data_IF_711256245355
#
_entry.id   IF_711256245355
#
_cell.length_a   1.000
_cell.length_b   1.000
_cell.length_c   1.000
_cell.angle_alpha   90.00
_cell.angle_beta   90.00
_cell.angle_gamma   90.00
#
_symmetry.space_group_name_H-M   'P 1'
#
loop_
_entity.id
_entity.type
_entity.pdbx_description
1 polymer ?
#
# COMPACT_ATOMS: atom_id res chain seq x y z
N UNK A 1 16.00 28.88 -29.61
CA UNK A 1 16.11 29.99 -29.05
C UNK A 1 14.88 30.59 -28.53
N UNK A 2 14.32 30.28 -27.24
CA UNK A 2 13.31 31.41 -27.45
C UNK A 2 13.87 32.95 -27.36
N UNK A 3 13.81 33.55 -27.38
CA UNK A 3 13.86 35.43 -27.07
C UNK A 3 12.98 36.13 -25.79
N UNK A 4 13.39 36.78 -25.22
CA UNK A 4 12.50 37.04 -24.17
C UNK A 4 12.57 38.78 -24.99
N UNK A 5 11.34 39.31 -24.83
CA UNK A 5 11.52 41.11 -25.17
C UNK A 5 10.93 41.18 -24.32
N UNK A 6 11.59 42.52 -23.67
CA UNK A 6 10.89 42.91 -22.35
C UNK A 6 11.58 44.47 -22.18
N UNK A 7 11.15 45.18 -21.72
CA UNK A 7 11.55 46.44 -21.41
C UNK A 7 12.59 46.99 -19.94
N UNK A 8 13.37 47.80 -20.35
CA UNK A 8 14.19 47.81 -19.01
C UNK A 8 13.39 48.77 -18.02
N UNK A 9 13.46 48.81 -16.65
CA UNK A 9 12.41 48.88 -15.66
C UNK A 9 12.88 50.33 -15.63
N UNK A 10 14.15 50.60 -15.74
CA UNK A 10 14.82 52.02 -15.51
C UNK A 10 14.84 53.52 -16.42
N UNK A 11 15.23 52.08 -17.46
CA UNK A 11 15.55 53.36 -18.85
C UNK A 11 14.15 53.29 -19.76
N UNK A 12 13.87 52.03 -19.63
CA UNK A 12 12.43 51.39 -20.64
C UNK A 12 12.91 51.26 -21.81
N UNK A 13 14.63 51.15 -22.23
CA UNK A 13 14.83 50.96 -23.20
C UNK A 13 14.21 49.34 -24.00
N UNK A 14 13.89 48.87 -24.98
CA UNK A 14 14.22 47.77 -25.65
C UNK A 14 14.86 46.71 -25.80
N UNK A 15 14.65 45.58 -24.79
CA UNK A 15 15.84 44.36 -24.61
C UNK A 15 15.31 43.22 -25.18
N UNK A 16 15.78 42.78 -25.91
CA UNK A 16 15.80 41.09 -26.90
C UNK A 16 17.20 40.49 -25.83
N UNK A 17 16.71 39.67 -24.64
CA UNK A 17 17.70 38.40 -24.41
C UNK A 17 16.90 37.36 -24.33
N UNK A 18 18.39 36.08 -24.42
CA UNK A 18 17.96 35.06 -24.58
C UNK A 18 16.72 34.60 -23.04
N UNK A 19 16.12 33.53 -23.34
CA UNK A 19 15.54 32.60 -22.12
C UNK A 19 16.39 32.18 -21.02
N UNK A 20 17.78 32.08 -21.39
CA UNK A 20 18.27 31.22 -20.32
C UNK A 20 19.11 32.18 -19.14
N UNK A 21 19.17 32.87 -19.39
CA UNK A 21 19.53 34.24 -18.43
C UNK A 21 19.01 34.31 -16.87
N UNK A 22 19.48 34.05 -15.46
CA UNK A 22 19.05 34.57 -14.39
C UNK A 22 19.01 35.77 -14.11
N UNK A 23 19.95 36.28 -14.87
CA UNK A 23 20.16 38.52 -14.46
C UNK A 23 20.86 38.42 -16.31
N UNK A 24 20.39 39.55 -16.34
CA UNK A 24 20.90 40.53 -17.60
C UNK A 24 21.23 42.03 -17.05
N UNK A 25 22.25 42.74 -17.39
CA UNK A 25 22.38 44.44 -17.21
C UNK A 25 21.62 44.74 -18.62
N UNK A 26 21.30 45.45 -18.11
CA UNK A 26 20.68 46.50 -19.63
C UNK A 26 21.58 47.38 -20.29
N UNK A 27 21.76 47.16 -21.43
CA UNK A 27 22.88 47.87 -22.18
C UNK A 27 22.78 49.65 -22.53
N UNK A 28 21.82 49.59 -21.94
CA UNK A 28 21.29 51.17 -22.05
C UNK A 28 21.91 52.13 -20.61
N UNK A 29 21.60 51.60 -19.92
CA UNK A 29 21.65 51.68 -18.59
C UNK A 29 22.70 51.01 -17.44
N UNK A 30 23.25 50.14 -18.09
CA UNK A 30 23.79 49.41 -17.30
C UNK A 30 22.64 48.72 -15.77
N UNK A 31 22.03 48.87 -15.51
CA UNK A 31 20.99 48.59 -14.63
C UNK A 31 20.61 47.26 -14.71
N UNK A 32 20.68 45.99 -13.29
CA UNK A 32 20.83 44.50 -13.36
C UNK A 32 19.52 44.47 -13.67
N UNK A 33 18.84 43.55 -14.56
CA UNK A 33 17.49 42.82 -14.63
C UNK A 33 17.70 41.56 -14.20
N UNK A 34 17.13 41.14 -13.09
CA UNK A 34 16.45 39.84 -12.73
C UNK A 34 16.11 39.58 -13.49
N UNK A 35 15.86 38.06 -14.35
CA UNK A 35 14.85 37.51 -15.49
C UNK A 35 14.27 36.13 -14.52
N UNK A 36 13.36 36.30 -13.71
CA UNK A 36 12.70 34.86 -13.11
C UNK A 36 13.37 33.77 -14.46
N UNK A 37 14.14 32.63 -13.86
CA UNK A 37 14.16 31.89 -14.56
C UNK A 37 12.40 31.02 -15.03
N UNK A 38 11.97 30.80 -16.11
CA UNK A 38 11.08 30.54 -16.62
C UNK A 38 10.44 29.10 -15.15
N UNK A 39 9.61 29.48 -14.57
CA UNK A 39 9.11 28.12 -13.89
C UNK A 39 9.11 26.79 -14.11
N UNK A 40 8.82 26.77 -15.26
CA UNK A 40 9.17 25.33 -16.44
C UNK A 40 10.59 25.03 -15.99
N UNK A 41 11.57 25.55 -16.30
CA UNK A 41 13.15 24.99 -15.89
C UNK A 41 13.29 24.88 -14.65
N UNK A 42 12.83 25.43 -13.92
CA UNK A 42 13.19 25.12 -12.47
C UNK A 42 12.10 23.25 -11.84
N UNK A 43 10.88 23.98 -11.86
CA UNK A 43 10.07 22.69 -11.78
C UNK A 43 10.44 21.16 -12.98
N UNK A 44 10.86 21.39 -14.14
CA UNK A 44 11.62 20.21 -14.78
C UNK A 44 13.28 20.08 -13.56
N UNK A 45 13.51 20.38 -13.35
CA UNK A 45 14.70 20.17 -12.72
C UNK A 45 14.53 20.11 -10.93
N UNK A 46 13.54 20.22 -10.72
CA UNK A 46 12.80 19.60 -9.16
C UNK A 46 12.40 18.09 -9.45
N UNK A 47 11.72 18.13 -10.45
CA UNK A 47 10.84 16.97 -11.45
C UNK A 47 11.90 15.69 -11.31
N UNK A 48 12.90 15.75 -12.03
CA UNK A 48 14.32 15.08 -11.96
C UNK A 48 15.21 15.10 -10.57
N UNK A 49 15.03 15.84 -9.59
CA UNK A 49 15.83 15.97 -8.20
C UNK A 49 14.81 14.12 -7.48
N UNK A 50 13.23 14.56 -7.61
CA UNK A 50 12.03 14.02 -6.82
C UNK A 50 12.00 12.58 -7.69
N UNK A 51 12.39 12.31 -8.95
CA UNK A 51 12.66 11.32 -9.31
C UNK A 51 13.94 10.46 -8.86
N UNK A 52 14.89 10.80 -8.78
CA UNK A 52 15.96 10.10 -8.10
C UNK A 52 16.04 9.90 -6.73
N UNK A 53 15.53 11.34 -6.29
CA UNK A 53 15.30 10.63 -4.51
C UNK A 53 14.49 9.73 -4.16
N UNK A 54 13.48 9.39 -4.68
CA UNK A 54 12.14 8.67 -4.52
C UNK A 54 13.02 7.50 -4.95
N UNK A 55 13.47 7.20 -6.20
CA UNK A 55 14.15 5.79 -6.27
C UNK A 55 15.25 5.89 -5.05
N UNK A 56 15.94 6.39 -4.66
CA UNK A 56 16.85 6.16 -3.58
C UNK A 56 15.90 5.86 -2.23
N UNK A 57 15.22 6.75 -1.87
CA UNK A 57 14.02 6.09 -0.67
C UNK A 57 13.51 4.76 -0.72
N UNK A 58 13.02 4.47 -2.22
CA UNK A 58 12.39 2.82 -2.29
C UNK A 58 13.91 2.09 -2.04
N UNK A 59 14.58 1.79 -2.92
CA UNK A 59 15.89 1.24 -2.68
C UNK A 59 16.62 0.67 -1.44
N UNK A 60 16.12 1.90 -0.19
CA UNK A 60 16.39 2.25 0.68
C UNK A 60 15.51 1.73 1.78
N UNK A 61 14.08 0.87 1.32
CA UNK A 61 12.97 0.76 2.25
C UNK A 61 12.56 2.20 2.99
N UNK A 62 12.60 3.51 2.89
CA UNK A 62 12.19 4.01 3.06
C UNK A 62 10.71 4.49 2.32
N UNK A 63 10.08 3.98 3.17
CA UNK A 63 8.55 4.12 2.18
C UNK A 63 7.86 5.54 2.61
N UNK A 64 8.05 6.35 3.99
CA UNK A 64 7.24 7.53 4.37
C UNK A 64 8.13 8.64 3.64
N UNK A 65 9.78 8.35 2.79
CA UNK A 65 9.96 9.48 2.00
C UNK A 65 9.89 9.23 0.55
N UNK A 66 10.04 8.30 0.28
CA UNK A 66 9.70 7.58 -0.82
C UNK A 66 7.84 8.47 -1.31
N UNK A 67 6.86 8.17 0.08
CA UNK A 67 5.71 8.64 -0.12
C UNK A 67 5.52 9.91 -0.19
N UNK A 68 6.20 10.71 -0.32
CA UNK A 68 6.48 12.31 0.39
C UNK A 68 6.85 13.08 -1.33
N UNK A 69 7.85 11.78 -2.03
CA UNK A 69 8.66 12.24 -2.92
C UNK A 69 7.86 12.37 -4.26
N UNK A 70 7.07 11.01 -3.78
CA UNK A 70 5.87 10.78 -5.15
C UNK A 70 4.62 11.83 -5.28
N UNK A 71 4.42 12.39 -4.06
CA UNK A 71 3.56 13.22 -4.04
C UNK A 71 3.75 14.53 -5.07
N UNK A 72 5.18 15.00 -4.51
CA UNK A 72 6.07 16.20 -5.16
C UNK A 72 6.17 15.54 -6.67
N UNK A 73 6.58 14.51 -7.30
CA UNK A 73 6.25 14.22 -8.37
C UNK A 73 4.74 14.87 -8.99
N UNK A 74 3.80 14.45 -8.75
CA UNK A 74 2.50 14.45 -8.56
C UNK A 74 2.10 15.71 -9.07
N UNK A 75 2.61 16.87 -8.12
CA UNK A 75 2.20 18.13 -7.75
C UNK A 75 2.48 18.63 -9.16
N UNK A 76 3.26 18.26 -9.84
CA UNK A 76 4.08 18.71 -11.00
C UNK A 76 3.97 17.78 -12.46
N UNK A 77 3.72 16.75 -12.28
CA UNK A 77 3.35 16.13 -13.53
C UNK A 77 2.40 14.94 -12.74
N UNK A 78 0.70 15.29 -12.62
CA UNK A 78 -0.26 14.72 -12.28
C UNK A 78 -0.32 13.40 -12.91
N UNK A 79 0.14 13.16 -14.21
CA UNK A 79 -0.46 12.26 -14.97
C UNK A 79 1.11 11.27 -15.24
N UNK A 80 2.01 11.59 -14.16
CA UNK A 80 3.14 10.66 -13.95
C UNK A 80 2.99 8.90 -13.17
N UNK A 81 2.40 8.18 -14.45
CA UNK A 81 1.80 6.43 -14.15
C UNK A 81 3.08 5.99 -13.11
N UNK A 82 3.99 6.59 -13.23
CA UNK A 82 5.65 5.83 -12.44
C UNK A 82 5.26 6.38 -10.67
N UNK A 83 4.92 7.52 -10.69
CA UNK A 83 4.73 8.11 -9.12
C UNK A 83 3.48 7.46 -8.57
N UNK A 84 2.45 7.26 -9.56
CA UNK A 84 1.02 6.44 -8.96
C UNK A 84 1.41 4.93 -8.68
N UNK A 85 2.13 4.60 -9.47
CA UNK A 85 2.51 2.88 -8.96
C UNK A 85 3.18 3.13 -7.74
N UNK A 86 4.35 3.71 -7.88
CA UNK A 86 5.26 3.52 -6.34
C UNK A 86 4.39 4.49 -5.06
N UNK A 87 3.93 5.10 -5.24
CA UNK A 87 2.59 5.94 -4.01
C UNK A 87 1.60 5.04 -3.77
N UNK A 88 1.54 3.45 -4.56
CA UNK A 88 0.87 2.83 -4.09
C UNK A 88 1.72 1.09 -3.50
N UNK A 89 2.97 1.10 -3.74
CA UNK A 89 3.71 0.65 -3.58
C UNK A 89 4.12 1.31 -1.81
N UNK A 90 4.83 2.18 -1.73
CA UNK A 90 5.20 2.61 -0.27
C UNK A 90 3.70 2.41 0.46
N UNK A 91 2.45 3.47 0.02
CA UNK A 91 1.64 3.53 1.11
C UNK A 91 1.07 1.72 1.39
N UNK A 92 1.14 0.74 0.48
CA UNK A 92 1.01 -0.69 1.17
C UNK A 92 2.10 -1.19 1.98
N UNK A 93 3.53 -0.85 2.02
CA UNK A 93 4.19 -1.18 2.39
C UNK A 93 3.76 -0.38 4.09
N UNK A 94 3.59 0.98 4.71
CA UNK A 94 3.17 1.28 5.32
C UNK A 94 2.10 0.65 6.45
N UNK A 95 1.80 -0.23 5.76
CA UNK A 95 0.34 -0.68 6.32
C UNK A 95 0.90 -1.22 7.70
N UNK A 96 -0.14 -1.10 8.75
CA UNK A 96 0.53 -1.80 10.27
C UNK A 96 -0.56 -3.06 10.33
N UNK A 97 -0.81 -3.88 11.28
CA UNK A 97 -2.08 -4.11 12.16
C UNK A 97 -3.06 -3.54 12.67
N UNK A 98 -2.65 -2.26 13.24
CA UNK A 98 -3.85 -0.96 13.39
C UNK A 98 -4.58 -0.08 12.29
N UNK A 99 -3.77 -0.12 11.21
CA UNK A 99 -4.52 0.43 9.91
C UNK A 99 -3.43 0.01 8.82
N UNK A 100 -4.42 -0.90 8.28
CA UNK A 100 -4.16 -1.49 6.89
C UNK A 100 -4.85 -0.64 5.44
N UNK A 101 -3.71 -0.09 4.96
CA UNK A 101 -3.44 0.58 4.01
C UNK A 101 -3.39 0.02 2.56
N UNK A 102 -3.83 -0.87 2.35
CA UNK A 102 -4.41 -1.39 1.13
C UNK A 102 -5.01 -1.05 0.20
N UNK A 103 -6.21 -0.83 1.02
CA UNK A 103 -7.70 0.03 0.31
C UNK A 103 -7.13 1.03 -0.90
N UNK A 104 -6.14 1.97 0.18
CA UNK A 104 -5.73 2.73 -0.29
C UNK A 104 -4.71 3.10 -1.58
N UNK A 105 -3.78 1.53 -1.08
CA UNK A 105 -2.92 1.52 -2.15
C UNK A 105 -3.38 0.92 -3.85
N UNK A 106 -4.49 0.31 -3.24
CA UNK A 106 -5.45 -0.02 -4.83
C UNK A 106 -6.03 1.29 -5.45
N UNK A 107 -6.89 2.46 -4.56
CA UNK A 107 -7.14 3.40 -5.32
C UNK A 107 -5.73 4.49 -6.47
N UNK A 108 -4.57 3.99 -5.82
CA UNK A 108 -3.53 4.82 -5.96
C UNK A 108 -3.68 4.29 -7.59
N UNK A 109 -3.30 2.56 -7.59
CA UNK A 109 -3.39 1.82 -9.14
C UNK A 109 -4.50 1.93 -9.53
N UNK A 110 -5.78 2.30 -9.12
CA UNK A 110 -6.48 2.83 -9.73
C UNK A 110 -6.71 3.95 -10.83
N UNK A 111 -5.78 5.16 -10.18
CA UNK A 111 -5.71 6.30 -10.69
C UNK A 111 -4.61 5.85 -11.84
N UNK A 112 -3.47 5.49 -11.74
CA UNK A 112 -3.07 5.09 -12.36
C UNK A 112 -3.44 4.42 -13.70
N UNK A 113 -4.59 3.29 -13.39
CA UNK A 113 -4.84 2.44 -14.23
C UNK A 113 -6.08 3.66 -15.11
N UNK A 114 -6.47 4.54 -14.63
CA UNK A 114 -7.44 5.84 -15.33
C UNK A 114 -6.48 5.96 -16.38
N UNK A 115 -4.90 6.74 -16.07
CA UNK A 115 -3.74 7.54 -17.41
C UNK A 115 -3.30 6.52 -18.30
N UNK A 116 -3.39 5.23 -17.91
CA UNK A 116 -2.59 4.29 -19.04
C UNK A 116 -3.61 2.90 -18.73
N UNK A 117 -4.66 2.62 -19.06
CA UNK A 117 -5.73 1.52 -18.98
C UNK A 117 -4.37 0.05 -19.63
N UNK A 118 -3.75 0.06 -20.57
CA UNK A 118 -3.06 -1.00 -20.97
C UNK A 118 -1.81 -0.82 -20.63
N UNK A 119 -1.62 -0.20 -19.31
CA UNK A 119 -0.16 -0.69 -19.22
C UNK A 119 0.00 -1.73 -18.00
N UNK A 120 0.98 -2.83 -18.39
CA UNK A 120 0.99 -4.13 -17.56
C UNK A 120 1.66 -4.16 -16.66
N UNK A 121 2.72 -3.40 -16.38
CA UNK A 121 3.04 -3.07 -14.84
C UNK A 121 1.92 -2.11 -14.06
N UNK A 122 1.26 -2.18 -14.38
CA UNK A 122 -0.17 -1.79 -13.13
C UNK A 122 -0.65 -2.82 -12.43
N UNK A 123 -1.21 -3.82 -13.37
CA UNK A 123 -1.82 -4.87 -13.49
C UNK A 123 -0.62 -6.29 -12.39
N UNK A 124 0.61 -5.75 -13.13
CA UNK A 124 1.42 -6.82 -12.25
C UNK A 124 1.95 -6.15 -10.56
N UNK A 125 1.80 -5.41 -10.47
CA UNK A 125 2.08 -4.17 -8.99
C UNK A 125 1.12 -4.89 -8.47
N UNK A 126 -0.69 -4.74 -9.41
CA UNK A 126 -2.05 -5.00 -8.21
C UNK A 126 -1.95 -6.86 -7.91
N UNK A 127 -1.14 -7.18 -8.74
CA UNK A 127 -1.49 -8.68 -8.40
C UNK A 127 -0.30 -8.81 -7.08
N UNK A 128 0.77 -8.70 -7.62
CA UNK A 128 1.85 -8.60 -6.43
C UNK A 128 1.41 -7.83 -4.88
N UNK A 129 0.67 -7.02 -5.31
CA UNK A 129 0.23 -6.17 -3.70
C UNK A 129 -1.15 -7.38 -3.02
N UNK A 130 -1.80 -7.70 -4.17
CA UNK A 130 -2.83 -8.33 -3.49
C UNK A 130 -2.23 -9.54 -2.81
N UNK A 131 -1.72 -10.18 -3.22
CA UNK A 131 -0.65 -11.51 -3.32
C UNK A 131 0.02 -11.44 -1.75
N UNK A 132 0.45 -10.83 -1.72
CA UNK A 132 1.15 -10.08 -0.41
C UNK A 132 0.72 -9.63 0.91
N UNK A 133 -0.58 -8.70 0.66
CA UNK A 133 -1.59 -8.86 1.49
C UNK A 133 -2.44 -9.85 1.93
N UNK A 134 -2.46 -11.00 0.94
CA UNK A 134 -3.15 -12.47 1.29
C UNK A 134 -2.41 -13.72 2.29
N UNK A 135 -0.82 -13.43 1.99
CA UNK A 135 -0.10 -13.88 2.75
C UNK A 135 0.05 -12.91 4.45
N UNK A 136 0.10 -11.91 4.11
CA UNK A 136 0.34 -10.94 5.66
C UNK A 136 -0.86 -11.14 6.65
N UNK A 137 -2.37 -11.37 5.86
CA UNK A 137 -3.39 -11.84 6.68
C UNK A 137 -3.47 -13.30 7.07
N UNK A 138 -3.33 -14.19 6.35
CA UNK A 138 -2.98 -15.67 6.59
C UNK A 138 -1.93 -15.95 8.09
N UNK A 139 -0.77 -15.21 7.89
CA UNK A 139 -0.21 -14.95 8.86
C UNK A 139 -0.22 -14.64 10.24
N UNK A 140 -1.07 -13.38 10.09
CA UNK A 140 -2.14 -12.49 11.00
C UNK A 140 -2.78 -13.52 11.75
N UNK A 141 -3.46 -14.33 11.10
CA UNK A 141 -5.06 -15.28 11.96
C UNK A 141 -4.05 -16.32 11.78
N UNK A 142 -2.97 -16.55 11.69
CA UNK A 142 -2.19 -18.00 12.36
C UNK A 142 -1.78 -17.70 13.54
N UNK A 143 -1.28 -16.41 13.91
CA UNK A 143 -0.63 -16.32 15.22
C UNK A 143 -1.66 -16.14 16.12
N UNK A 144 -2.67 -15.06 15.50
CA UNK A 144 -4.03 -15.03 16.87
C UNK A 144 -4.88 -16.16 16.87
N UNK A 145 -4.87 -17.09 16.17
CA UNK A 145 -5.22 -18.71 16.14
C UNK A 145 -4.59 -19.36 17.05
N UNK A 146 -3.19 -19.57 17.18
CA UNK A 146 -2.67 -19.87 18.20
C UNK A 146 -2.21 -19.41 19.17
N UNK A 147 -2.41 -17.88 19.52
CA UNK A 147 -2.25 -17.38 20.63
C UNK A 147 -3.71 -17.71 21.56
N UNK A 148 -4.97 -17.69 20.92
CA UNK A 148 -6.25 -18.36 21.01
C UNK A 148 -6.18 -19.67 21.82
N UNK A 149 -5.28 -20.45 20.96
CA UNK A 149 -5.52 -21.81 21.52
C UNK A 149 -4.42 -21.58 23.30
N UNK A 150 -3.03 -21.27 23.15
CA UNK A 150 -2.59 -21.06 24.46
C UNK A 150 -3.49 -20.88 25.33
N UNK A 151 -4.28 -19.58 25.35
CA UNK A 151 -4.85 -19.50 26.15
C UNK A 151 -5.86 -20.34 26.96
N UNK A 152 -6.68 -20.89 25.85
CA UNK A 152 -7.20 -22.00 26.40
C UNK A 152 -6.95 -23.19 27.35
N UNK A 153 -5.37 -23.82 26.64
CA UNK A 153 -4.83 -24.37 27.28
C UNK A 153 -4.18 -24.26 28.96
N UNK A 154 -3.91 -23.15 28.79
CA UNK A 154 -3.18 -22.02 30.02
C UNK A 154 -4.53 -22.32 31.28
N UNK A 155 -5.75 -22.37 30.89
CA UNK A 155 -7.01 -21.89 32.07
C UNK A 155 -7.67 -23.43 32.37
N UNK A 156 -7.30 -24.34 30.99
CA UNK A 156 -8.18 -25.92 31.80
C UNK A 156 -7.25 -26.39 33.06
N UNK A 157 -6.15 -25.59 33.10
CA UNK A 157 -4.88 -26.22 34.39
C UNK A 157 -5.34 -25.66 35.86
N UNK A 158 -6.44 -24.21 36.18
CA UNK A 158 -6.95 -23.74 37.38
C UNK A 158 -7.25 -25.04 38.17
N UNK A 159 -7.96 -24.32 39.43
CA UNK A 159 -8.87 -25.54 40.24
C UNK A 159 -10.34 -25.09 40.18
N UNK A 160 -10.94 -25.69 40.54
CA UNK A 160 -12.32 -26.34 39.97
C UNK A 160 -13.66 -24.66 40.04
N UNK A 161 -13.68 -24.05 40.77
CA UNK A 161 -14.35 -23.10 41.38
C UNK A 161 -14.21 -21.62 40.21
N UNK A 162 -12.59 -21.40 40.09
CA UNK A 162 -12.29 -20.23 39.50
C UNK A 162 -12.12 -20.75 37.81
N UNK A 163 -12.05 -22.03 37.58
CA UNK A 163 -12.14 -23.33 36.51
C UNK A 163 -13.60 -22.77 35.43
N UNK A 164 -14.33 -22.71 36.62
CA UNK A 164 -16.17 -22.47 36.00
C UNK A 164 -16.27 -21.33 35.29
N UNK A 165 -15.75 -20.23 36.23
CA UNK A 165 -15.87 -18.74 35.82
C UNK A 165 -15.21 -17.91 34.98
N UNK A 166 -13.62 -18.49 35.22
CA UNK A 166 -12.49 -18.55 34.10
C UNK A 166 -12.38 -19.56 32.82
N UNK A 167 -13.05 -20.34 32.66
CA UNK A 167 -13.75 -21.13 31.76
C UNK A 167 -14.54 -20.44 30.89
N UNK A 168 -15.81 -19.97 31.78
CA UNK A 168 -16.54 -19.13 30.83
C UNK A 168 -15.88 -17.67 29.95
N UNK A 169 -15.02 -16.99 30.66
CA UNK A 169 -14.44 -15.86 30.12
C UNK A 169 -13.42 -16.56 29.00
N UNK A 170 -13.12 -17.30 29.25
CA UNK A 170 -11.85 -18.14 28.41
C UNK A 170 -12.54 -18.37 27.07
N UNK A 171 -13.83 -19.15 27.37
CA UNK A 171 -14.33 -19.57 26.04
C UNK A 171 -14.71 -18.63 25.63
N UNK A 172 -15.11 -16.96 25.88
CA UNK A 172 -15.43 -15.76 25.56
C UNK A 172 -14.40 -15.47 24.45
N UNK A 173 -13.01 -15.26 25.36
CA UNK A 173 -12.17 -14.55 24.86
C UNK A 173 -11.36 -15.53 23.60
N UNK A 174 -11.35 -16.67 23.60
CA UNK A 174 -11.15 -18.00 22.65
C UNK A 174 -11.74 -17.65 21.64
N UNK A 175 -13.38 -17.85 21.85
CA UNK A 175 -14.37 -17.45 20.52
C UNK A 175 -13.78 -16.15 19.91
N UNK A 176 -13.96 -15.23 20.48
CA UNK A 176 -13.35 -14.04 20.20
C UNK A 176 -12.26 -13.99 18.63
N UNK A 177 -10.91 -14.24 19.79
CA UNK A 177 -9.59 -14.31 18.83
C UNK A 177 -9.90 -15.41 17.57
N UNK A 178 -10.82 -16.57 18.27
CA UNK A 178 -10.53 -17.67 16.55
C UNK A 178 -12.00 -17.03 15.53
N UNK A 179 -12.70 -16.35 16.33
CA UNK A 179 -13.74 -15.67 14.75
C UNK A 179 -12.92 -14.53 14.30
N UNK A 180 -11.74 -13.75 15.18
CA UNK A 180 -11.14 -12.88 14.67
C UNK A 180 -10.20 -13.51 13.44
N UNK A 181 -9.68 -14.61 13.95
CA UNK A 181 -8.33 -15.53 12.89
C UNK A 181 -9.30 -15.91 11.45
N UNK A 182 -10.79 -16.40 12.03
CA UNK A 182 -11.68 -16.76 10.80
C UNK A 182 -11.94 -15.78 9.71
N UNK A 183 -12.17 -14.44 10.10
CA UNK A 183 -12.18 -13.30 9.50
C UNK A 183 -10.84 -13.32 8.90
N UNK A 184 -9.76 -13.10 9.50
CA UNK A 184 -8.60 -12.97 8.75
C UNK A 184 -7.90 -13.95 7.93
N UNK A 185 -8.49 -15.23 7.54
CA UNK A 185 -8.23 -16.50 6.87
C UNK A 185 -9.34 -16.44 5.80
N UNK A 186 -10.61 -16.37 5.90
CA UNK A 186 -11.29 -16.18 5.21
C UNK A 186 -11.20 -14.32 4.17
N UNK A 187 -10.79 -13.34 4.75
CA UNK A 187 -9.99 -12.32 3.79
C UNK A 187 -8.68 -12.84 3.09
N UNK A 188 -8.17 -14.07 3.57
CA UNK A 188 -6.94 -13.91 2.92
C UNK A 188 -7.32 -15.12 1.56
N UNK A 189 -8.27 -16.08 2.10
CA UNK A 189 -8.95 -16.99 1.12
C UNK A 189 -9.99 -16.38 -0.07
N UNK A 190 -9.92 -14.57 -0.04
CA UNK A 190 -10.32 -14.04 -1.36
C UNK A 190 -9.08 -13.48 -1.72
N UNK A 191 -8.48 -13.08 -1.42
CA UNK A 191 -7.35 -12.82 -2.00
C UNK A 191 -6.32 -13.92 -2.82
N UNK A 192 -6.23 -15.15 -2.25
CA UNK A 192 -5.10 -15.89 -2.64
C UNK A 192 -6.24 -17.45 -2.07
N UNK A 193 -7.30 -17.61 -3.59
CA UNK A 193 -8.40 -19.06 -3.25
C UNK A 193 -8.17 -20.48 -3.12
N UNK A 194 -6.69 -20.58 -3.76
CA UNK A 194 -6.56 -22.07 -4.26
C UNK A 194 -5.60 -22.33 -3.09
N UNK A 195 -4.96 -21.54 -1.86
CA UNK A 195 -3.88 -21.78 -1.13
C UNK A 195 -4.54 -22.81 0.07
N UNK A 196 -3.57 -24.21 -0.06
CA UNK A 196 -4.35 -25.38 0.63
C UNK A 196 -3.83 -25.08 2.42
N UNK A 197 -2.90 -24.07 2.37
CA UNK A 197 -2.44 -23.28 3.97
C UNK A 197 -3.64 -23.00 4.54
N UNK A 198 -4.16 -22.18 3.85
CA UNK A 198 -4.96 -20.72 4.71
C UNK A 198 -7.07 -22.00 4.22
N UNK A 199 -6.55 -22.78 3.34
CA UNK A 199 -8.27 -23.49 3.71
C UNK A 199 -8.22 -24.57 4.78
N UNK A 200 -7.26 -25.41 4.55
CA UNK A 200 -6.38 -25.96 5.75
C UNK A 200 -7.32 -25.53 7.15
N UNK A 201 -6.45 -23.97 7.80
CA UNK A 201 -6.67 -23.39 8.32
C UNK A 201 -8.28 -23.04 8.77
N UNK A 202 -8.85 -22.51 7.66
CA UNK A 202 -10.54 -22.50 7.69
C UNK A 202 -11.04 -24.28 8.31
N UNK A 203 -10.91 -25.27 7.62
CA UNK A 203 -11.32 -26.01 8.02
C UNK A 203 -10.84 -26.64 9.42
N UNK A 204 -9.75 -26.23 10.23
CA UNK A 204 -9.75 -26.54 11.14
C UNK A 204 -10.11 -25.43 11.93
N UNK A 205 -10.04 -24.52 12.08
CA UNK A 205 -10.90 -23.37 12.72
C UNK A 205 -12.60 -23.66 13.02
N UNK A 206 -13.34 -24.22 11.53
CA UNK A 206 -14.57 -24.69 11.67
C UNK A 206 -14.92 -25.97 12.46
N UNK A 207 -13.60 -26.67 12.42
CA UNK A 207 -14.21 -27.92 12.93
C UNK A 207 -14.11 -27.70 14.77
N UNK A 208 -12.77 -26.85 14.76
CA UNK A 208 -12.57 -26.87 16.52
C UNK A 208 -13.54 -26.13 17.31
N UNK A 209 -14.92 -25.15 16.36
CA UNK A 209 -15.50 -24.37 17.08
C UNK A 209 -17.07 -24.83 16.08
N UNK A 210 -17.84 -26.48 16.26
CA UNK A 210 -18.34 -27.14 15.74
C UNK A 210 -19.58 -26.24 15.58
N UNK A 211 -20.05 -25.68 17.21
CA UNK A 211 -21.24 -25.30 17.94
C UNK A 211 -21.60 -23.97 17.20
N UNK A 212 -20.39 -22.88 16.08
CA UNK A 212 -20.59 -22.36 15.45
C UNK A 212 -21.33 -22.26 13.77
N UNK A 213 -22.45 -21.59 13.79
CA UNK A 213 -23.14 -21.96 12.76
C UNK A 213 -22.30 -21.08 11.20
N UNK A 214 -21.79 -21.37 10.59
CA UNK A 214 -20.98 -20.85 9.73
C UNK A 214 -21.58 -20.56 8.49
N UNK A 215 -21.17 -19.23 7.89
CA UNK A 215 -21.92 -18.80 6.41
C UNK A 215 -21.53 -19.94 5.59
N UNK A 216 -22.38 -20.16 4.17
CA UNK A 216 -22.15 -20.87 3.51
C UNK A 216 -20.91 -20.32 2.66
N UNK A 217 -20.25 -19.13 2.86
CA UNK A 217 -19.07 -18.94 2.15
C UNK A 217 -18.05 -19.79 3.01
N UNK A 218 -17.66 -20.08 4.27
CA UNK A 218 -16.85 -21.17 4.96
C UNK A 218 -17.51 -22.41 4.58
N UNK A 219 -18.41 -22.79 4.71
CA UNK A 219 -18.67 -24.28 3.96
C UNK A 219 -17.89 -24.56 3.09
N UNK A 220 -18.45 -23.24 1.13
CA UNK A 220 -17.26 -23.35 0.48
C UNK A 220 -16.17 -23.60 0.10
N UNK A 221 -15.56 -23.01 0.79
CA UNK A 221 -14.17 -23.10 1.11
C UNK A 221 -13.30 -24.48 1.79
N UNK A 222 -14.25 -24.98 2.63
CA UNK A 222 -14.00 -25.97 3.19
C UNK A 222 -14.48 -27.63 1.80
N UNK A 223 -15.39 -26.95 0.85
CA UNK A 223 -15.77 -28.00 -0.09
C UNK A 223 -14.79 -28.07 -0.73
N UNK A 224 -14.02 -26.85 -1.26
CA UNK A 224 -12.91 -26.27 -2.48
C UNK A 224 -11.68 -27.08 -2.29
N UNK A 225 -10.88 -27.16 -0.26
CA UNK A 225 -10.21 -27.66 0.26
C UNK A 225 -9.68 -28.68 0.18
N UNK A 226 -11.50 -29.61 0.31
CA UNK A 226 -11.23 -31.58 0.41
C UNK A 226 -11.50 -31.85 -1.46
N UNK A 227 -11.51 -31.05 -2.64
CA UNK A 227 -11.55 -31.21 -3.59
C UNK A 227 -10.38 -31.08 -4.19
N UNK A 228 -9.47 -30.24 -3.88
CA UNK A 228 -7.98 -29.71 -3.71
C UNK A 228 -7.30 -31.27 -3.37
N UNK A 229 -7.37 -31.49 -2.23
CA UNK A 229 -6.82 -32.49 -1.60
C UNK A 229 -7.18 -34.02 -2.78
N UNK A 230 -8.41 -34.07 -3.25
CA UNK A 230 -9.00 -35.45 -4.02
C UNK A 230 -7.82 -35.42 -5.10
N UNK A 231 -7.64 -33.59 -5.83
CA UNK A 231 -6.68 -34.08 -7.44
C UNK A 231 -5.20 -33.86 -6.95
N UNK A 232 -4.98 -34.32 -5.27
CA UNK A 232 -2.78 -35.11 -5.57
C UNK A 232 -2.60 -33.45 -5.24
N UNK A 233 -2.82 -32.67 -4.58
CA UNK A 233 -1.92 -31.32 -4.21
C UNK A 233 -1.95 -31.67 -2.71
N UNK A 234 -0.68 -31.25 -2.46
CA UNK A 234 -0.03 -31.00 -1.80
C UNK A 234 0.44 -29.73 -1.21
#
# INVERSE_FOLDING_TARGET
MNMIKLNCPSCNGKLELPDNLGVAHCMYCGTKILLQQSDSDQEKKDLARYIELKKVAIDANNFEEALQYCNSILEIDPKNIEAWIHKAVSTFYLTTNKKNRYDEAIEYLKKAAQIAPDNSRIEDVRNELTYKQGMWLSKLGVDEFNLGQKLYDSIQARSFIDIARAERDARAISREHHIAAMNYFMAASTCIPDDLQILRNIADGAKAIHWIDWSTQVHAKIERYNSLLAQGKN
#
